data_IF_488187776175
#
_entry.id   IF_488187776175
#
_cell.length_a   1.000
_cell.length_b   1.000
_cell.length_c   1.000
_cell.angle_alpha   90.00
_cell.angle_beta   90.00
_cell.angle_gamma   90.00
#
_symmetry.space_group_name_H-M   'P 1'
#
loop_
_entity.id
_entity.type
_entity.pdbx_description
1 polymer ?
#
# COMPACT_ATOMS: atom_id res chain seq x y z
N UNK A 1 20.02 -25.79 -17.05
CA UNK A 1 20.97 -24.27 -16.96
C UNK A 1 22.18 -24.41 -17.90
N UNK A 2 22.94 -24.08 -18.43
CA UNK A 2 24.18 -24.08 -18.93
C UNK A 2 24.54 -23.27 -19.81
N UNK A 3 25.93 -23.41 -19.94
CA UNK A 3 26.54 -22.78 -21.17
C UNK A 3 26.64 -22.92 -22.25
N UNK A 4 25.98 -22.07 -23.15
CA UNK A 4 26.10 -22.19 -24.78
C UNK A 4 26.96 -21.54 -25.41
N UNK A 5 27.74 -21.96 -26.62
CA UNK A 5 28.41 -21.14 -27.49
C UNK A 5 27.25 -20.06 -28.24
N UNK A 6 27.90 -19.10 -28.32
CA UNK A 6 26.62 -17.54 -29.29
C UNK A 6 27.13 -18.25 -30.78
N UNK A 7 26.79 -17.16 -31.81
CA UNK A 7 26.84 -17.06 -33.58
C UNK A 7 28.29 -16.40 -33.31
N UNK A 8 29.13 -15.48 -32.69
CA UNK A 8 30.10 -15.40 -32.40
C UNK A 8 31.47 -15.74 -32.06
N UNK A 9 31.26 -17.29 -31.21
CA UNK A 9 31.77 -18.04 -30.33
C UNK A 9 32.20 -17.96 -29.15
N UNK A 10 31.76 -17.04 -28.89
CA UNK A 10 31.30 -16.29 -26.98
C UNK A 10 30.52 -17.56 -26.34
N UNK A 11 31.08 -17.73 -25.43
CA UNK A 11 30.74 -18.77 -24.32
C UNK A 11 29.38 -18.03 -23.75
N UNK A 12 28.33 -18.35 -23.58
CA UNK A 12 26.80 -17.24 -22.64
C UNK A 12 26.46 -18.41 -21.51
N UNK A 13 25.86 -17.80 -20.34
CA UNK A 13 25.38 -18.41 -19.18
C UNK A 13 23.55 -18.81 -20.06
N UNK A 14 22.87 -19.67 -19.85
CA UNK A 14 21.17 -19.72 -20.34
C UNK A 14 20.73 -20.29 -19.14
N UNK A 15 19.62 -19.68 -18.96
CA UNK A 15 18.48 -20.45 -18.69
C UNK A 15 17.71 -20.90 -19.40
N UNK A 16 16.80 -22.19 -19.89
CA UNK A 16 15.58 -22.88 -20.66
C UNK A 16 14.69 -21.96 -20.23
N UNK A 17 13.52 -22.13 -21.49
CA UNK A 17 12.17 -21.32 -21.09
C UNK A 17 11.46 -21.42 -19.92
N UNK A 18 11.05 -20.53 -18.99
CA UNK A 18 10.24 -20.59 -17.68
C UNK A 18 8.70 -21.27 -17.90
N UNK A 19 7.96 -21.57 -17.38
CA UNK A 19 6.64 -21.70 -17.10
C UNK A 19 6.17 -20.72 -17.40
N UNK A 20 4.86 -20.28 -17.90
CA UNK A 20 4.15 -19.00 -18.17
C UNK A 20 3.74 -17.88 -16.90
N UNK A 21 3.68 -18.75 -16.27
CA UNK A 21 3.30 -17.99 -14.89
C UNK A 21 4.61 -17.04 -14.26
N UNK A 22 5.96 -18.18 -14.20
CA UNK A 22 7.08 -17.39 -13.50
C UNK A 22 7.82 -16.12 -14.37
N UNK A 23 7.24 -16.06 -15.85
CA UNK A 23 7.99 -15.41 -16.70
C UNK A 23 7.64 -13.86 -16.23
N UNK A 24 6.59 -13.32 -15.79
CA UNK A 24 6.14 -12.04 -15.48
C UNK A 24 6.99 -11.47 -14.15
N UNK A 25 6.72 -12.62 -13.22
CA UNK A 25 7.25 -12.66 -11.46
C UNK A 25 8.83 -12.25 -12.00
N UNK A 26 9.44 -13.13 -12.73
CA UNK A 26 11.04 -12.99 -13.33
C UNK A 26 10.86 -11.78 -13.94
N UNK A 27 10.80 -10.94 -14.58
CA UNK A 27 10.74 -9.67 -15.23
C UNK A 27 10.40 -8.37 -14.43
N UNK A 28 9.91 -8.72 -13.31
CA UNK A 28 9.61 -7.64 -12.17
C UNK A 28 10.74 -7.79 -11.40
N UNK A 29 11.52 -9.10 -10.49
CA UNK A 29 12.46 -8.95 -10.18
C UNK A 29 13.71 -8.05 -11.11
N UNK A 30 13.62 -8.15 -12.85
CA UNK A 30 15.10 -7.62 -12.98
C UNK A 30 14.52 -6.18 -13.43
N UNK A 31 13.56 -5.44 -13.11
CA UNK A 31 13.61 -4.21 -13.82
C UNK A 31 13.61 -3.41 -14.93
N UNK A 32 13.33 -4.85 -16.16
CA UNK A 32 13.73 -4.89 -17.22
C UNK A 32 12.40 -3.85 -17.88
N UNK A 33 11.85 -3.62 -17.74
CA UNK A 33 10.59 -2.72 -18.43
C UNK A 33 9.57 -3.51 -19.06
N UNK A 34 9.93 -4.74 -19.15
CA UNK A 34 9.25 -6.23 -20.04
C UNK A 34 8.07 -6.52 -19.23
N UNK A 35 7.32 -6.71 -20.27
CA UNK A 35 6.35 -7.60 -19.17
C UNK A 35 5.90 -9.15 -19.16
N UNK A 36 7.17 -9.95 -19.54
CA UNK A 36 7.52 -11.37 -19.36
C UNK A 36 8.63 -11.70 -19.94
N UNK A 37 9.65 -12.27 -19.16
CA UNK A 37 11.13 -13.04 -19.34
C UNK A 37 11.06 -14.74 -19.58
N UNK A 38 10.75 -14.71 -20.92
CA UNK A 38 10.85 -16.39 -21.04
C UNK A 38 12.33 -17.08 -21.12
N UNK A 39 13.72 -16.40 -21.40
CA UNK A 39 14.81 -17.03 -20.97
C UNK A 39 16.33 -15.93 -20.28
N UNK A 40 16.95 -16.66 -19.73
CA UNK A 40 17.73 -16.00 -19.10
C UNK A 40 19.07 -16.24 -19.88
N UNK A 41 20.10 -14.85 -20.66
CA UNK A 41 20.51 -15.35 -21.03
C UNK A 41 21.90 -14.09 -21.09
N UNK A 42 23.22 -14.26 -20.14
CA UNK A 42 24.12 -13.64 -20.24
C UNK A 42 25.46 -14.19 -20.71
N UNK A 43 26.22 -13.29 -21.28
CA UNK A 43 27.50 -13.57 -22.27
C UNK A 43 28.60 -13.53 -21.19
N UNK A 44 29.69 -14.53 -20.87
CA UNK A 44 30.57 -14.88 -20.32
C UNK A 44 32.11 -14.09 -20.73
N UNK A 45 32.11 -13.73 -22.11
CA UNK A 45 32.92 -12.56 -22.19
C UNK A 45 34.26 -13.25 -23.02
N UNK A 46 34.37 -14.59 -22.81
CA UNK A 46 35.05 -15.97 -22.93
C UNK A 46 35.06 -16.89 -24.29
N UNK A 47 36.09 -17.49 -25.07
CA UNK A 47 35.75 -18.28 -26.07
C UNK A 47 36.48 -19.58 -25.71
N UNK A 48 36.80 -19.69 -24.40
CA UNK A 48 37.47 -21.08 -23.69
C UNK A 48 36.39 -21.81 -23.44
N UNK A 49 36.45 -22.80 -23.33
CA UNK A 49 35.36 -23.69 -22.60
C UNK A 49 36.01 -23.50 -21.30
N UNK A 50 36.90 -23.50 -20.73
CA UNK A 50 37.10 -23.76 -19.25
C UNK A 50 37.12 -23.02 -18.53
N UNK A 51 37.73 -21.72 -19.32
CA UNK A 51 37.25 -20.35 -18.25
C UNK A 51 35.40 -19.83 -18.36
N UNK A 52 35.22 -20.82 -19.49
CA UNK A 52 33.56 -20.19 -19.43
C UNK A 52 32.82 -21.02 -18.63
N UNK A 53 33.32 -22.34 -18.33
CA UNK A 53 32.86 -23.21 -17.11
C UNK A 53 33.05 -22.29 -15.52
N UNK A 54 34.29 -22.19 -15.23
CA UNK A 54 34.51 -20.96 -14.19
C UNK A 54 33.70 -20.18 -13.90
N UNK A 55 33.60 -18.79 -15.32
CA UNK A 55 32.74 -17.81 -15.22
C UNK A 55 30.94 -18.31 -15.17
N UNK A 56 30.99 -19.24 -15.34
CA UNK A 56 29.69 -19.30 -15.64
C UNK A 56 29.04 -19.68 -14.32
N UNK A 57 29.59 -20.14 -13.18
CA UNK A 57 29.12 -20.59 -11.72
C UNK A 57 28.33 -19.68 -11.26
N UNK A 58 29.01 -18.38 -10.91
CA UNK A 58 28.35 -17.13 -10.34
C UNK A 58 27.36 -16.48 -11.23
N UNK A 59 27.08 -16.97 -12.19
CA UNK A 59 26.13 -16.38 -13.08
C UNK A 59 25.30 -16.91 -13.07
N UNK A 60 25.54 -18.57 -13.01
CA UNK A 60 24.35 -19.32 -12.66
C UNK A 60 23.45 -19.10 -11.26
N UNK A 61 24.06 -19.05 -10.57
CA UNK A 61 23.63 -18.69 -9.13
C UNK A 61 22.89 -17.49 -8.65
N UNK A 62 23.34 -16.43 -9.41
CA UNK A 62 22.66 -15.17 -9.81
C UNK A 62 21.62 -15.42 -10.30
N UNK A 63 21.32 -16.69 -11.43
CA UNK A 63 19.80 -16.94 -12.04
C UNK A 63 18.84 -17.79 -11.25
N UNK A 64 19.30 -18.20 -10.74
CA UNK A 64 19.19 -19.54 -9.12
C UNK A 64 18.17 -18.31 -8.12
N UNK A 65 18.82 -16.97 -7.51
CA UNK A 65 18.23 -16.34 -7.07
C UNK A 65 17.41 -15.74 -7.44
N UNK A 66 18.06 -15.47 -8.11
CA UNK A 66 16.32 -14.84 -8.92
C UNK A 66 14.86 -15.32 -9.13
N UNK A 67 15.47 -16.22 -9.94
CA UNK A 67 14.53 -17.60 -9.65
C UNK A 67 13.46 -18.09 -8.50
N UNK A 68 14.78 -17.99 -7.69
CA UNK A 68 13.72 -18.00 -5.87
C UNK A 68 13.31 -16.76 -5.49
N UNK A 69 13.46 -15.82 -6.01
CA UNK A 69 12.74 -14.88 -5.34
C UNK A 69 11.75 -14.49 -6.51
N UNK A 70 12.05 -15.10 -7.50
CA UNK A 70 9.68 -14.94 -8.55
C UNK A 70 9.25 -15.77 -7.72
N UNK A 71 10.11 -17.24 -7.27
CA UNK A 71 8.90 -17.91 -6.70
C UNK A 71 8.40 -17.57 -5.58
N UNK A 72 8.99 -16.92 -4.58
CA UNK A 72 9.17 -16.83 -3.05
C UNK A 72 7.81 -15.37 -3.69
N UNK A 73 7.77 -14.54 -4.40
CA UNK A 73 7.26 -13.27 -4.55
C UNK A 73 5.15 -14.26 -5.03
N UNK A 74 5.71 -14.75 -5.70
CA UNK A 74 4.41 -15.59 -6.35
C UNK A 74 3.56 -16.55 -5.91
N UNK A 75 4.76 -17.44 -4.56
CA UNK A 75 4.11 -18.10 -3.60
C UNK A 75 3.25 -17.23 -2.09
N UNK A 76 3.58 -15.64 -2.10
CA UNK A 76 3.41 -14.83 -1.23
C UNK A 76 2.17 -14.12 -2.32
N UNK A 77 1.82 -13.82 -3.21
CA UNK A 77 1.02 -13.44 -4.05
C UNK A 77 -0.60 -14.44 -3.88
N UNK A 78 0.14 -15.78 -4.36
CA UNK A 78 -1.04 -16.30 -4.20
C UNK A 78 -1.48 -17.22 -2.37
N UNK A 79 -0.62 -16.58 -1.46
CA UNK A 79 -1.67 -16.81 -0.16
C UNK A 79 -2.96 -15.67 -0.25
N UNK A 80 -3.96 -16.42 0.63
CA UNK A 80 -5.35 -16.24 0.34
C UNK A 80 -4.98 -14.82 0.68
N UNK A 81 -5.25 -13.86 0.58
CA UNK A 81 -5.79 -12.62 1.30
C UNK A 81 -6.88 -12.59 1.35
N UNK A 82 -7.05 -13.52 2.72
CA UNK A 82 -8.18 -13.23 3.30
C UNK A 82 -9.10 -12.40 3.47
N UNK A 83 -10.16 -12.35 2.17
CA UNK A 83 -11.11 -10.87 1.80
C UNK A 83 -12.17 -11.41 2.81
N UNK A 84 -12.01 -11.61 4.01
CA UNK A 84 -13.26 -11.62 4.67
C UNK A 84 -14.23 -10.91 4.68
N UNK A 85 -15.55 -11.42 4.13
CA UNK A 85 -16.64 -10.34 3.47
C UNK A 85 -17.53 -10.13 4.68
N UNK A 86 -17.39 -10.74 5.62
CA UNK A 86 -18.49 -10.64 6.91
C UNK A 86 -17.34 -10.28 8.62
N UNK A 87 -17.99 -9.62 9.45
CA UNK A 87 -17.87 -9.00 10.53
C UNK A 87 -17.52 -10.37 11.23
N UNK A 88 -17.08 -10.54 12.58
CA UNK A 88 -18.08 -11.53 13.72
C UNK A 88 -18.37 -10.43 14.69
N UNK A 89 -19.05 -11.19 15.44
CA UNK A 89 -20.22 -10.54 16.19
C UNK A 89 -19.20 -9.93 17.62
N UNK A 90 -17.90 -10.19 18.02
CA UNK A 90 -17.12 -9.44 18.12
C UNK A 90 -16.41 -8.46 17.47
N UNK A 91 -16.00 -8.39 16.83
CA UNK A 91 -15.46 -7.50 16.12
C UNK A 91 -16.97 -6.13 16.03
N UNK A 92 -18.14 -6.37 15.39
CA UNK A 92 -19.36 -5.91 15.26
C UNK A 92 -19.70 -5.03 16.35
N UNK A 93 -19.15 -5.83 17.98
CA UNK A 93 -19.45 -5.24 19.23
C UNK A 93 -18.41 -3.79 19.45
N UNK A 94 -17.25 -4.37 19.12
CA UNK A 94 -16.05 -3.86 19.55
C UNK A 94 -16.13 -2.60 18.61
N UNK A 95 -16.90 -2.28 17.34
CA UNK A 95 -16.99 -1.19 16.56
C UNK A 95 -18.37 -0.31 17.11
N UNK A 96 -19.64 -0.91 17.44
CA UNK A 96 -20.56 0.08 18.07
C UNK A 96 -20.18 0.29 19.55
N UNK A 97 -19.02 -0.25 20.19
CA UNK A 97 -18.72 0.65 21.35
C UNK A 97 -17.67 1.39 20.78
N UNK A 98 -17.11 1.77 20.25
CA UNK A 98 -16.20 2.93 19.84
C UNK A 98 -16.96 3.79 19.23
N UNK A 99 -17.96 3.31 17.92
CA UNK A 99 -18.86 4.77 17.76
C UNK A 99 -19.73 5.13 18.59
N UNK A 100 -20.05 4.49 20.27
CA UNK A 100 -20.91 5.02 20.98
C UNK A 100 -20.06 5.87 21.87
N UNK A 101 -18.79 5.41 22.29
CA UNK A 101 -18.30 6.25 23.02
C UNK A 101 -17.54 7.78 22.76
N UNK A 102 -17.44 7.84 21.11
CA UNK A 102 -16.91 8.81 20.45
C UNK A 102 -17.91 9.29 20.32
N UNK A 103 -19.54 9.36 20.18
CA UNK A 103 -21.07 9.72 20.31
C UNK A 103 -21.10 10.62 21.41
N UNK A 104 -20.69 9.73 22.56
CA UNK A 104 -20.92 10.65 23.86
C UNK A 104 -19.77 11.40 24.08
N UNK A 105 -18.43 11.19 23.72
CA UNK A 105 -17.35 12.07 24.01
C UNK A 105 -17.51 13.64 23.06
N UNK A 106 -18.51 13.50 22.12
CA UNK A 106 -18.34 14.57 21.06
C UNK A 106 -19.45 15.05 21.60
N UNK A 107 -20.99 14.53 22.12
CA UNK A 107 -21.73 15.38 22.93
C UNK A 107 -21.41 15.76 23.96
N UNK A 108 -21.06 15.25 24.91
CA UNK A 108 -20.04 16.20 25.85
C UNK A 108 -18.98 17.22 25.62
N UNK A 109 -18.12 17.30 24.42
CA UNK A 109 -17.75 18.21 24.23
C UNK A 109 -18.61 19.51 23.83
N UNK A 110 -19.27 18.94 22.31
CA UNK A 110 -20.08 20.39 22.21
C UNK A 110 -21.20 20.40 23.56
N UNK A 111 -21.48 20.21 24.77
CA UNK A 111 -22.52 20.50 25.27
C UNK A 111 -22.07 21.29 26.36
N UNK A 112 -20.68 20.83 26.46
CA UNK A 112 -19.81 21.83 27.81
C UNK A 112 -18.28 22.70 27.35
N UNK A 113 -17.96 22.32 25.95
CA UNK A 113 -16.85 23.10 25.36
C UNK A 113 -17.59 24.40 25.03
N UNK A 114 -18.61 24.79 24.35
CA UNK A 114 -19.05 26.03 24.14
C UNK A 114 -18.16 26.64 22.94
N UNK A 115 -17.73 28.37 23.07
CA UNK A 115 -16.94 28.36 22.19
C UNK A 115 -15.80 27.92 21.92
N UNK A 116 -15.07 27.08 22.83
CA UNK A 116 -13.55 27.05 22.74
C UNK A 116 -13.62 25.60 22.15
N UNK A 117 -14.74 24.57 22.10
CA UNK A 117 -14.51 23.33 21.36
C UNK A 117 -15.08 24.01 19.71
N UNK A 118 -15.89 24.88 19.27
CA UNK A 118 -15.93 25.42 17.89
C UNK A 118 -14.84 25.83 17.74
N UNK A 119 -14.12 27.07 18.00
CA UNK A 119 -12.52 27.21 17.45
C UNK A 119 -11.93 25.81 17.18
N UNK A 120 -11.69 24.96 18.04
CA UNK A 120 -11.04 23.94 18.02
C UNK A 120 -11.84 22.82 16.84
N UNK A 121 -12.68 22.76 16.61
CA UNK A 121 -13.04 22.17 15.19
C UNK A 121 -12.91 23.33 14.05
N UNK A 122 -13.52 24.37 14.08
CA UNK A 122 -12.86 24.97 12.82
C UNK A 122 -11.08 25.18 12.57
N UNK A 123 -10.68 24.67 13.55
CA UNK A 123 -9.00 24.84 13.19
C UNK A 123 -8.59 23.55 12.49
N UNK A 124 -9.67 22.31 13.37
CA UNK A 124 -9.28 21.45 12.50
C UNK A 124 -9.66 20.89 11.30
N UNK A 125 -11.09 21.39 10.80
CA UNK A 125 -11.11 21.58 9.97
C UNK A 125 -10.70 22.05 8.55
N UNK A 126 -10.31 23.47 9.31
CA UNK A 126 -9.11 24.11 8.32
C UNK A 126 -8.13 23.82 8.13
N UNK A 127 -7.57 22.84 8.89
CA UNK A 127 -6.08 21.63 8.68
C UNK A 127 -6.19 20.29 7.86
N UNK A 128 -7.72 20.17 7.51
CA UNK A 128 -7.87 19.44 6.90
C UNK A 128 -8.54 19.31 5.12
N UNK A 129 -9.42 20.25 5.30
CA UNK A 129 -10.02 20.84 4.33
C UNK A 129 -9.36 21.82 3.02
N UNK A 130 -8.68 22.96 4.06
CA UNK A 130 -7.80 23.78 3.50
C UNK A 130 -9.18 25.34 3.39
N UNK A 131 -10.43 24.68 3.85
CA UNK A 131 -11.32 25.65 4.22
C UNK A 131 -12.09 25.78 5.20
N UNK A 132 -12.77 27.62 5.80
CA UNK A 132 -13.58 27.38 6.59
C UNK A 132 -14.50 26.69 7.14
N UNK A 133 -15.09 26.23 8.17
CA UNK A 133 -16.14 25.25 8.26
C UNK A 133 -17.35 25.65 8.03
N UNK A 134 -17.57 27.33 8.11
CA UNK A 134 -18.64 27.88 7.02
C UNK A 134 -18.38 29.90 7.72
N UNK A 135 -19.33 30.88 7.35
CA UNK A 135 -20.01 31.72 7.76
C UNK A 135 -20.98 30.75 9.35
N UNK A 136 -20.87 30.94 10.22
CA UNK A 136 -21.96 30.38 11.43
C UNK A 136 -22.71 31.83 11.49
N UNK A 137 -23.83 31.27 11.84
CA UNK A 137 -25.34 32.12 12.02
C UNK A 137 -24.81 33.04 12.78
N UNK A 138 -24.20 32.74 13.99
CA UNK A 138 -23.66 33.51 15.50
C UNK A 138 -21.93 33.53 15.23
N UNK A 139 -21.29 34.96 15.57
CA UNK A 139 -19.75 34.81 15.69
C UNK A 139 -19.21 34.20 16.59
N UNK A 140 -18.21 33.66 17.26
CA UNK A 140 -17.85 33.34 18.07
C UNK A 140 -17.98 33.83 19.11
N UNK A 141 -17.50 35.16 19.39
CA UNK A 141 -17.76 36.41 20.20
C UNK A 141 -18.98 36.14 21.10
N UNK A 142 -20.22 35.78 20.14
CA UNK A 142 -21.45 35.57 21.41
C UNK A 142 -21.61 34.43 21.20
N UNK A 143 -20.62 33.36 21.21
CA UNK A 143 -21.27 31.74 21.77
C UNK A 143 -21.44 31.89 23.62
N UNK A 144 -21.79 31.66 24.06
CA UNK A 144 -21.44 31.05 25.77
C UNK A 144 -20.60 29.90 26.10
N UNK A 145 -19.69 30.41 26.89
CA UNK A 145 -18.32 29.85 27.32
C UNK A 145 -18.42 28.32 27.56
N UNK A 146 -19.83 27.74 27.82
CA UNK A 146 -20.41 26.64 27.44
C UNK A 146 -21.86 26.57 27.00
N UNK A 147 -21.94 25.41 26.33
CA UNK A 147 -23.07 25.15 25.53
C UNK A 147 -23.03 26.06 24.36
N UNK A 148 -24.02 25.33 23.52
CA UNK A 148 -24.03 25.77 22.10
C UNK A 148 -25.71 26.98 22.46
N UNK A 149 -25.37 28.35 21.33
CA UNK A 149 -26.65 29.24 21.44
C UNK A 149 -27.99 28.38 21.24
N UNK A 150 -28.88 28.77 21.55
CA UNK A 150 -30.17 28.70 20.72
C UNK A 150 -30.39 28.56 19.93
N UNK A 151 -30.05 29.72 18.66
CA UNK A 151 -30.08 30.20 17.77
C UNK A 151 -29.59 29.26 16.65
N UNK A 152 -28.30 28.85 16.98
CA UNK A 152 -28.09 27.66 16.20
C UNK A 152 -28.19 26.16 16.19
N UNK A 153 -29.25 26.19 17.23
CA UNK A 153 -29.71 24.66 17.66
C UNK A 153 -31.02 24.93 16.49
N UNK A 154 -31.40 26.23 16.64
CA UNK A 154 -33.24 26.31 15.94
C UNK A 154 -32.71 26.27 14.34
N UNK A 155 -31.33 26.75 13.81
CA UNK A 155 -31.00 26.80 12.75
C UNK A 155 -30.90 25.42 12.16
N UNK A 156 -30.35 24.74 12.93
CA UNK A 156 -30.29 23.35 12.60
C UNK A 156 -31.03 22.41 12.48
N UNK A 157 -32.18 22.64 13.50
CA UNK A 157 -33.48 21.11 12.95
C UNK A 157 -34.16 22.43 12.08
N UNK A 158 -33.99 23.31 11.21
CA UNK A 158 -35.13 23.65 10.52
C UNK A 158 -34.42 23.73 8.80
N UNK A 159 -33.23 23.29 8.89
CA UNK A 159 -32.82 23.39 7.63
C UNK A 159 -32.46 21.68 7.35
#
# INVERSE_FOLDING_TARGET
MGVIKDRHGTYCATVPEKPKGLQAAVARELNNGKAAQKHLKRSLGTKDLREANIRAKPVLAEFDRIIAKAKARLAAAIMPTIKRTSLNDTEIKRMAEYVYAKALAWDERVRFGGRDEMERLEAEHLRLEGTPLGPWAVPYEQWPQRGVPRSVFEDIIAG
#
